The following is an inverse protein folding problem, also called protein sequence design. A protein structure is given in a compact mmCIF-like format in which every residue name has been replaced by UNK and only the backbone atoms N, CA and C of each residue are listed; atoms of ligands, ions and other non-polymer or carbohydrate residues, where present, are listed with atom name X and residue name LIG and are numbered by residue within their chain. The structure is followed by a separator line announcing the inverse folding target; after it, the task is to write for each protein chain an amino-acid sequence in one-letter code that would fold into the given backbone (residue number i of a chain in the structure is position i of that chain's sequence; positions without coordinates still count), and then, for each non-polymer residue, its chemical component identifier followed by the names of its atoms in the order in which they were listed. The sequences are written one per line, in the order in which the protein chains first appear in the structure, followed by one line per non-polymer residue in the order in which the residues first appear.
data_IF_366313793542
#
_entry.id   IF_366313793542
#
_cell.length_a   1.000
_cell.length_b   1.000
_cell.length_c   1.000
_cell.angle_alpha   90.00
_cell.angle_beta   90.00
_cell.angle_gamma   90.00
#
_symmetry.space_group_name_H-M   'P 1'
#
loop_
_entity.id
_entity.type
_entity.pdbx_description
1 polymer ?
#
# COMPACT_ATOMS: atom_id res chain seq x y z
N UNK A 1 23.80 11.43 4.71
CA UNK A 1 22.69 11.53 3.83
C UNK A 1 21.64 10.53 3.86
N UNK A 2 20.69 10.46 3.44
CA UNK A 2 19.69 9.21 3.60
C UNK A 2 19.58 8.65 2.43
N UNK A 3 19.80 7.50 2.60
CA UNK A 3 20.21 6.45 1.39
C UNK A 3 19.21 6.64 0.34
N UNK A 4 18.89 6.00 -0.68
CA UNK A 4 18.07 5.73 -1.97
C UNK A 4 16.53 5.31 -1.66
N UNK A 5 16.97 4.49 -0.93
CA UNK A 5 15.47 3.91 -0.42
C UNK A 5 14.77 4.35 0.59
N UNK A 6 15.55 5.01 1.68
CA UNK A 6 14.70 6.02 2.67
C UNK A 6 14.19 6.77 2.08
N UNK A 7 14.50 7.04 0.76
CA UNK A 7 14.46 8.68 0.60
C UNK A 7 12.68 8.05 -0.17
N UNK A 8 12.81 7.49 -0.94
CA UNK A 8 11.77 6.63 -1.77
C UNK A 8 10.93 6.82 -0.79
N UNK A 9 10.91 5.76 0.34
CA UNK A 9 9.60 5.69 1.10
C UNK A 9 8.98 7.12 1.72
N UNK A 10 9.95 7.94 2.30
CA UNK A 10 9.85 9.50 2.76
C UNK A 10 9.14 9.58 1.60
N UNK A 11 9.36 9.83 0.71
CA UNK A 11 8.36 10.46 -0.44
C UNK A 11 6.71 9.67 -0.85
N UNK A 12 7.14 8.54 -0.51
CA UNK A 12 5.22 8.21 -0.42
C UNK A 12 5.04 8.05 0.32
N UNK A 13 5.17 8.69 1.56
CA UNK A 13 4.87 8.74 2.68
C UNK A 13 3.53 9.38 2.59
N UNK A 14 3.25 10.28 1.82
CA UNK A 14 2.20 11.43 1.37
C UNK A 14 1.19 11.04 0.28
N UNK A 15 0.02 11.06 0.55
CA UNK A 15 -1.17 10.96 -0.07
C UNK A 15 -1.42 11.73 -1.31
N UNK A 16 -0.77 12.91 -1.58
CA UNK A 16 -0.65 13.81 -2.77
C UNK A 16 0.57 13.32 -3.72
N UNK A 17 1.35 12.82 -3.17
CA UNK A 17 2.61 12.50 -3.90
C UNK A 17 2.31 11.12 -4.46
N UNK A 18 1.72 10.23 -4.10
CA UNK A 18 1.62 8.96 -4.40
C UNK A 18 0.64 9.29 -5.12
N UNK A 19 -1.05 10.20 -5.43
CA UNK A 19 -1.89 10.52 -6.29
C UNK A 19 -0.76 11.41 -7.63
N UNK A 20 0.00 12.02 -7.49
CA UNK A 20 0.80 12.31 -8.03
C UNK A 20 1.11 11.07 -9.43
N UNK A 21 2.07 10.21 -8.70
CA UNK A 21 2.74 9.33 -9.20
C UNK A 21 1.48 8.52 -9.78
N UNK A 22 0.44 8.10 -9.42
CA UNK A 22 -0.44 7.33 -10.47
C UNK A 22 -1.33 8.47 -11.14
N UNK A 23 -1.27 9.62 -11.42
CA UNK A 23 -1.49 10.25 -12.94
C UNK A 23 -0.29 10.21 -13.71
N UNK A 24 1.21 9.56 -13.23
CA UNK A 24 2.77 9.67 -14.42
C UNK A 24 2.20 8.71 -14.60
N UNK A 25 2.02 7.52 -13.76
CA UNK A 25 1.94 5.59 -14.63
C UNK A 25 0.76 5.67 -15.88
N UNK A 26 -0.06 6.57 -15.99
CA UNK A 26 -0.71 6.77 -16.86
C UNK A 26 -0.11 7.44 -18.30
N UNK A 27 0.87 8.35 -17.83
CA UNK A 27 1.58 8.99 -19.09
C UNK A 27 2.24 9.86 -18.79
N UNK A 28 2.74 10.86 -19.13
CA UNK A 28 4.21 11.87 -18.91
C UNK A 28 2.77 13.26 -18.80
N UNK A 29 3.01 14.35 -17.80
CA UNK A 29 1.57 15.32 -17.72
C UNK A 29 3.28 16.41 -17.54
N UNK A 30 2.18 17.72 -17.96
CA UNK A 30 2.95 18.68 -17.22
C UNK A 30 2.84 19.23 -16.22
N UNK A 31 3.39 20.08 -15.51
CA UNK A 31 3.23 20.72 -13.82
C UNK A 31 1.60 20.75 -13.90
N UNK A 32 0.83 22.28 -14.81
CA UNK A 32 -0.59 22.19 -14.40
C UNK A 32 -1.18 21.40 -14.62
N UNK A 33 -1.34 19.96 -15.72
CA UNK A 33 -2.44 19.63 -15.41
C UNK A 33 -2.07 18.43 -13.99
N UNK A 34 -1.00 18.02 -13.29
CA UNK A 34 -0.92 17.33 -12.44
C UNK A 34 -1.54 17.98 -11.46
N UNK A 35 -1.81 19.20 -11.41
CA UNK A 35 -2.06 20.39 -10.10
C UNK A 35 -3.70 19.92 -10.30
N UNK A 36 -3.88 19.47 -11.39
CA UNK A 36 -5.86 20.22 -11.52
C UNK A 36 -6.00 19.33 -10.37
N UNK A 37 -5.87 18.41 -10.28
CA UNK A 37 -6.92 17.37 -9.23
C UNK A 37 -6.79 17.79 -8.04
N UNK A 38 -6.08 18.81 -7.71
CA UNK A 38 -5.80 19.36 -6.33
C UNK A 38 -6.07 20.45 -5.72
N UNK A 39 -6.54 21.53 -7.00
CA UNK A 39 -6.50 22.62 -7.10
C UNK A 39 -7.48 23.26 -6.45
N UNK A 40 -8.43 22.84 -5.77
CA UNK A 40 -9.28 22.86 -4.58
C UNK A 40 -8.84 22.56 -3.42
N UNK A 41 -7.85 22.32 -2.89
CA UNK A 41 -7.03 21.83 -1.81
C UNK A 41 -5.74 22.22 -1.53
N UNK A 42 -5.10 22.84 -2.64
CA UNK A 42 -3.84 23.05 -2.52
C UNK A 42 -3.46 24.41 -3.41
N UNK A 43 -2.37 24.84 -3.40
CA UNK A 43 -2.14 25.44 -4.34
C UNK A 43 -1.20 25.51 -5.46
N UNK A 44 -0.90 25.71 -6.61
CA UNK A 44 0.27 25.35 -7.47
C UNK A 44 1.63 25.14 -6.56
N UNK A 45 2.01 26.30 -5.92
CA UNK A 45 2.82 26.10 -5.40
C UNK A 45 3.17 25.11 -4.58
N UNK A 46 2.13 24.57 -3.75
CA UNK A 46 1.98 23.29 -2.99
C UNK A 46 2.58 21.89 -3.75
N UNK A 47 1.77 22.02 -4.50
CA UNK A 47 1.87 20.73 -5.76
C UNK A 47 2.96 20.94 -6.53
N UNK A 48 3.95 21.99 -6.32
CA UNK A 48 5.57 21.95 -6.88
C UNK A 48 6.15 21.64 -6.20
N UNK A 49 6.02 22.21 -4.63
CA UNK A 49 6.55 21.64 -3.73
C UNK A 49 6.80 19.80 -3.49
N UNK A 50 5.67 19.03 -3.57
CA UNK A 50 5.80 17.50 -3.69
C UNK A 50 6.61 17.04 -4.97
N UNK A 51 6.46 17.58 -5.92
CA UNK A 51 7.20 17.21 -7.23
C UNK A 51 8.50 17.19 -6.97
N UNK A 52 9.24 18.48 -6.17
CA UNK A 52 10.16 18.97 -5.73
C UNK A 52 10.66 17.52 -5.30
N UNK A 53 9.94 16.96 -4.11
CA UNK A 53 10.32 15.87 -2.93
C UNK A 53 10.51 14.35 -4.15
N UNK A 54 9.28 14.32 -4.76
CA UNK A 54 9.48 13.09 -5.63
C UNK A 54 10.95 13.08 -7.01
N UNK A 55 11.34 14.40 -7.13
CA UNK A 55 12.15 14.56 -7.86
C UNK A 55 13.53 14.19 -7.30
N UNK A 56 13.56 14.59 -6.42
CA UNK A 56 14.94 14.29 -5.30
C UNK A 56 15.00 12.95 -5.59
N UNK A 57 13.65 12.43 -4.34
CA UNK A 57 13.68 10.61 -4.65
C UNK A 57 14.09 10.16 -5.87
N UNK A 58 14.25 10.59 -7.37
CA UNK A 58 14.53 10.22 -8.26
C UNK A 58 12.99 9.11 -9.02
N UNK A 59 11.84 9.69 -8.13
CA UNK A 59 10.75 9.14 -8.76
C UNK A 59 9.83 9.96 -9.56
N UNK A 60 10.59 11.03 -9.97
CA UNK A 60 9.61 11.82 -10.82
C UNK A 60 10.89 12.32 -11.45
N UNK A 61 11.26 12.67 -13.09
CA UNK A 61 12.04 13.40 -14.32
C UNK A 61 11.14 14.34 -14.80
N UNK A 62 11.98 15.65 -14.70
CA UNK A 62 11.43 16.34 -15.48
C UNK A 62 12.49 16.74 -16.93
N UNK A 63 11.85 17.08 -17.73
CA UNK A 63 12.34 17.68 -19.03
C UNK A 63 11.70 18.48 -19.25
N UNK A 64 12.47 19.71 -19.88
CA UNK A 64 12.36 20.49 -20.59
C UNK A 64 12.86 21.21 -22.58
N UNK A 65 10.82 21.06 -22.88
CA UNK A 65 11.36 21.41 -24.29
C UNK A 65 10.70 22.52 -24.65
N UNK A 66 11.18 23.62 -24.75
CA UNK A 66 10.68 25.01 -25.21
C UNK A 66 10.08 25.54 -23.60
N UNK A 67 9.06 25.99 -23.67
CA UNK A 67 8.84 26.74 -22.82
C UNK A 67 8.10 25.59 -22.01
N UNK A 68 8.03 24.37 -22.31
CA UNK A 68 7.20 23.36 -21.63
C UNK A 68 7.78 22.39 -20.62
N UNK A 69 7.61 22.01 -19.46
CA UNK A 69 7.92 21.29 -18.72
C UNK A 69 6.92 19.88 -18.10
N UNK A 70 7.39 18.61 -19.14
CA UNK A 70 7.02 17.63 -18.75
C UNK A 70 7.71 16.79 -17.27
N UNK A 71 6.52 16.01 -17.07
CA UNK A 71 7.07 15.43 -16.16
C UNK A 71 6.93 14.06 -16.26
N UNK A 72 7.80 13.15 -15.98
CA UNK A 72 8.10 11.77 -16.21
C UNK A 72 8.02 10.83 -15.36
N UNK A 73 6.95 9.40 -14.95
CA UNK A 73 7.74 8.80 -13.88
C UNK A 73 8.76 8.12 -13.87
N UNK A 74 9.67 7.97 -12.70
CA UNK A 74 10.85 7.22 -13.39
C UNK A 74 10.63 5.83 -12.30
N UNK A 75 10.44 4.72 -12.66
CA UNK A 75 9.84 3.41 -12.38
C UNK A 75 11.46 2.73 -11.43
N UNK A 76 12.28 3.09 -11.41
CA UNK A 76 13.58 2.51 -10.94
C UNK A 76 13.89 2.38 -9.53
N UNK A 77 13.21 3.97 -8.62
CA UNK A 77 13.32 3.56 -7.56
C UNK A 77 11.74 2.53 -6.45
N UNK A 78 10.58 2.80 -7.40
CA UNK A 78 10.15 1.84 -6.91
C UNK A 78 10.07 0.59 -7.27
N UNK A 79 10.93 0.09 -8.18
CA UNK A 79 11.19 -1.19 -8.64
C UNK A 79 12.47 -1.62 -7.08
N UNK A 80 13.59 -0.97 -6.72
CA UNK A 80 14.13 -1.18 -5.85
C UNK A 80 13.50 -1.53 -4.39
N UNK A 81 12.22 -0.16 -4.21
CA UNK A 81 11.30 -0.50 -3.23
C UNK A 81 10.30 -1.78 -2.82
N UNK A 82 10.43 -2.34 -4.18
CA UNK A 82 9.42 -3.49 -4.37
C UNK A 82 10.55 -4.97 -3.91
N UNK A 83 11.76 -4.40 -4.75
CA UNK A 83 12.54 -5.71 -4.06
C UNK A 83 12.90 -6.07 -3.11
N UNK A 84 13.27 -4.87 -2.16
CA UNK A 84 13.04 -4.61 -0.92
C UNK A 84 12.18 -5.60 -0.13
N UNK A 85 10.92 -5.26 -0.40
CA UNK A 85 9.80 -5.24 0.35
C UNK A 85 9.62 -7.26 0.38
N UNK A 86 9.95 -7.25 -1.29
CA UNK A 86 9.89 -8.98 -1.62
C UNK A 86 10.52 -10.02 -0.42
N UNK A 87 11.48 -9.41 -0.06
CA UNK A 87 12.02 -10.54 0.79
C UNK A 87 10.83 -10.59 2.02
N UNK A 88 10.22 -9.68 2.42
CA UNK A 88 9.15 -9.69 3.52
C UNK A 88 7.71 -10.36 3.35
N UNK A 89 7.48 -10.30 1.79
CA UNK A 89 6.81 -10.94 1.18
C UNK A 89 6.63 -12.49 1.24
N UNK A 90 8.44 -13.10 0.96
CA UNK A 90 8.15 -14.38 0.82
C UNK A 90 7.77 -14.72 2.52
N UNK A 91 8.92 -14.09 3.57
CA UNK A 91 8.41 -14.49 4.91
C UNK A 91 7.39 -14.51 5.06
N UNK A 92 6.12 -13.50 5.27
CA UNK A 92 5.17 -13.70 5.34
C UNK A 92 4.11 -14.92 4.38
N UNK A 93 4.33 -14.87 3.14
CA UNK A 93 4.01 -16.25 2.06
C UNK A 93 3.98 -17.62 3.30
N UNK A 94 5.19 -17.65 3.55
CA UNK A 94 5.53 -18.83 4.13
C UNK A 94 4.88 -19.12 5.64
N UNK A 95 4.68 -18.26 6.65
CA UNK A 95 4.57 -17.97 7.77
C UNK A 95 2.59 -18.37 7.41
N UNK A 96 1.78 -17.91 5.98
CA UNK A 96 0.65 -18.16 5.86
C UNK A 96 0.42 -19.26 5.13
N UNK A 97 1.54 -20.08 4.55
CA UNK A 97 1.61 -21.39 3.68
C UNK A 97 1.55 -22.12 5.29
N UNK A 98 2.36 -21.86 6.56
CA UNK A 98 2.62 -23.24 7.61
C UNK A 98 1.16 -23.06 8.47
N UNK A 99 0.27 -21.76 8.45
CA UNK A 99 -1.00 -21.62 8.88
C UNK A 99 -1.73 -22.41 8.68
N UNK A 100 -1.67 -22.46 6.87
CA UNK A 100 -2.39 -23.53 6.30
C UNK A 100 -2.51 -24.86 6.58
N UNK A 101 -1.44 -24.92 6.78
CA UNK A 101 -1.21 -26.85 6.73
C UNK A 101 -1.49 -27.27 8.26
N UNK A 102 -1.39 -26.08 8.95
CA UNK A 102 -1.76 -26.50 10.96
C UNK A 102 -3.40 -26.62 10.68
N UNK A 103 -4.19 -25.72 9.83
CA UNK A 103 -5.15 -25.64 9.98
C UNK A 103 -5.73 -27.22 9.02
N UNK A 104 -5.15 -27.45 8.20
CA UNK A 104 -5.39 -28.83 7.29
C UNK A 104 -5.38 -29.91 8.38
N UNK A 105 -4.24 -30.11 9.41
CA UNK A 105 -3.69 -30.82 10.40
C UNK A 105 -5.20 -30.93 11.30
N UNK A 106 -5.83 -29.48 11.84
CA UNK A 106 -6.71 -29.76 12.78
C UNK A 106 -8.16 -30.31 12.10
N UNK A 107 -8.42 -30.02 10.89
CA UNK A 107 -9.18 -30.63 10.42
C UNK A 107 -9.17 -31.94 10.26
N UNK A 108 -8.39 -32.44 9.50
CA UNK A 108 -7.65 -34.34 9.64
C UNK A 108 -8.02 -34.47 10.90
N UNK A 109 -7.97 -34.12 12.26
CA UNK A 109 -7.65 -34.50 13.63
C UNK A 109 -9.19 -34.48 14.06
N UNK A 110 -10.01 -33.42 13.21
CA UNK A 110 -11.37 -33.44 13.42
C UNK A 110 -12.59 -34.31 12.73
N UNK A 111 -11.74 -34.63 11.97
CA UNK A 111 -12.34 -36.17 10.60
C UNK A 111 -13.57 -34.68 10.20
N UNK A 112 -13.17 -33.62 10.05
CA UNK A 112 -14.08 -33.00 9.20
C UNK A 112 -14.08 -32.91 7.37
N UNK A 113 -14.91 -33.25 6.99
CA UNK A 113 -14.52 -33.25 5.50
C UNK A 113 -14.56 -32.24 4.64
N UNK A 114 -13.45 -31.73 3.81
CA UNK A 114 -13.43 -30.44 3.01
C UNK A 114 -14.50 -30.29 2.66
N UNK A 115 -15.51 -30.90 1.67
CA UNK A 115 -16.65 -30.07 1.50
C UNK A 115 -17.70 -29.70 2.43
N UNK A 116 -17.89 -30.03 3.62
CA UNK A 116 -18.28 -29.26 4.54
C UNK A 116 -17.52 -27.45 4.87
N UNK A 117 -16.46 -27.35 4.75
CA UNK A 117 -15.98 -26.31 4.94
C UNK A 117 -16.58 -25.27 3.67
N UNK A 118 -16.67 -25.64 2.35
CA UNK A 118 -17.34 -24.96 1.15
C UNK A 118 -18.37 -24.75 1.37
N UNK A 119 -19.29 -25.21 2.62
CA UNK A 119 -20.58 -24.65 2.93
C UNK A 119 -20.87 -23.23 3.36
N UNK A 120 -21.59 -22.48 2.62
CA UNK A 120 -21.45 -21.27 3.68
C UNK A 120 -22.03 -21.70 5.32
N UNK A 121 -21.45 -21.00 6.03
CA UNK A 121 -21.86 -21.35 7.35
C UNK A 121 -22.23 -19.83 7.89
N UNK A 122 -23.47 -19.80 8.89
CA UNK A 122 -24.16 -18.86 9.44
C UNK A 122 -22.73 -18.45 10.07
N UNK A 123 -22.77 -17.27 10.07
CA UNK A 123 -22.25 -16.08 10.86
C UNK A 123 -22.26 -15.68 12.20
N UNK A 124 -21.55 -16.81 12.98
CA UNK A 124 -21.20 -16.64 14.21
C UNK A 124 -21.55 -15.47 15.20
N UNK A 125 -22.72 -15.47 16.06
CA UNK A 125 -22.63 -14.37 16.75
C UNK A 125 -21.24 -13.79 17.72
N UNK A 126 -21.78 -12.76 17.82
CA UNK A 126 -20.33 -12.07 18.65
C UNK A 126 -20.05 -12.57 19.89
N UNK A 127 -19.65 -12.93 20.42
CA UNK A 127 -19.01 -13.31 22.00
C UNK A 127 -19.21 -12.41 22.68
N UNK A 128 -19.95 -12.24 23.63
CA UNK A 128 -20.10 -11.48 24.70
C UNK A 128 -18.39 -11.11 25.31
N UNK A 129 -18.22 -9.88 25.79
CA UNK A 129 -17.04 -9.75 26.06
C UNK A 129 -17.01 -9.78 27.42
N UNK A 130 -16.07 -10.51 27.53
CA UNK A 130 -16.41 -10.74 29.25
C UNK A 130 -14.94 -10.92 29.45
N UNK A 131 -15.04 -10.88 29.09
CA UNK A 131 -14.40 -11.89 29.36
C UNK A 131 -13.76 -11.95 29.47
N UNK A 132 -13.95 -11.10 29.57
CA UNK A 132 -13.97 -11.74 29.77
C UNK A 132 -14.01 -11.32 30.44
N UNK A 133 -14.25 -11.16 30.24
CA UNK A 133 -14.76 -11.45 30.60
C UNK A 133 -15.30 -11.50 30.66
N UNK A 134 -15.91 -11.22 31.32
CA UNK A 134 -16.07 -11.01 30.93
C UNK A 134 -16.87 -11.39 31.04
N UNK A 135 -16.81 -10.93 31.15
CA UNK A 135 -17.24 -11.06 31.52
C UNK A 135 -18.12 -10.53 31.37
N UNK A 136 -17.95 -10.90 31.95
CA UNK A 136 -18.96 -10.25 32.37
C UNK A 136 -19.13 -10.56 32.00
N UNK A 137 -19.87 -10.15 32.54
CA UNK A 137 -20.04 -10.38 32.65
C UNK A 137 -20.94 -10.97 32.20
N UNK A 138 -21.52 -10.35 32.69
CA UNK A 138 -22.31 -10.86 31.94
C UNK A 138 -22.85 -10.54 31.91
N UNK A 139 -23.64 -10.25 31.96
CA UNK A 139 -24.06 -10.33 31.28
C UNK A 139 -24.26 -10.58 30.69
N UNK A 140 -24.50 -10.36 30.93
CA UNK A 140 -25.31 -10.73 30.28
C UNK A 140 -25.49 -11.01 29.69
#
# INVERSE_FOLDING_TARGET
MPDGLSQTFAALADPTRRAILAQLAHGDANVSDLALPFMDAMSLPAVTKHLKVLERAGLVRKTRAAQWRTCSLNPQPLREATDWIEEYRRMWEASLDRLGDYLNELQASQQVPLTELDKPRPIPKPKPKGKGKRHAGKSQ
#
